data_IF_510322399641
#
_entry.id   IF_510322399641
#
_cell.length_a   1.000
_cell.length_b   1.000
_cell.length_c   1.000
_cell.angle_alpha   90.00
_cell.angle_beta   90.00
_cell.angle_gamma   90.00
#
_symmetry.space_group_name_H-M   'P 1'
#
loop_
_entity.id
_entity.type
_entity.pdbx_description
1 polymer ?
2 water ?
#
# COMPACT_ATOMS: atom_id res chain seq x y z
N UNK A 35 6.22 -3.88 -16.49
CA UNK A 35 5.13 -2.87 -16.38
C UNK A 35 3.79 -3.37 -16.99
N UNK A 36 3.86 -4.46 -17.76
CA UNK A 36 2.73 -5.22 -18.26
C UNK A 36 1.68 -5.50 -17.21
N UNK A 37 0.41 -5.17 -17.53
CA UNK A 37 -0.75 -5.37 -16.59
C UNK A 37 -1.13 -6.83 -16.44
N UNK A 38 -1.18 -7.32 -15.20
CA UNK A 38 -1.38 -8.71 -14.91
C UNK A 38 -2.70 -8.97 -14.18
N UNK A 39 -3.20 -7.96 -13.46
CA UNK A 39 -4.51 -8.04 -12.80
C UNK A 39 -4.43 -8.87 -11.55
N UNK A 40 -5.61 -9.19 -10.97
CA UNK A 40 -5.69 -9.90 -9.68
C UNK A 40 -5.41 -11.36 -9.80
N UNK A 41 -4.65 -11.85 -8.85
CA UNK A 41 -4.29 -13.29 -8.72
C UNK A 41 -4.59 -13.72 -7.29
N UNK A 42 -5.82 -13.58 -6.92
CA UNK A 42 -6.22 -13.71 -5.55
C UNK A 42 -6.41 -15.15 -5.19
N UNK A 43 -6.21 -15.51 -3.93
CA UNK A 43 -6.26 -16.92 -3.45
C UNK A 43 -7.01 -16.99 -2.12
N UNK A 44 -8.11 -17.72 -2.11
CA UNK A 44 -8.94 -17.91 -0.91
C UNK A 44 -8.22 -18.88 0.01
N UNK A 45 -8.23 -18.51 1.27
CA UNK A 45 -7.66 -19.33 2.37
C UNK A 45 -8.59 -19.29 3.55
N UNK A 46 -9.22 -20.41 3.88
CA UNK A 46 -10.19 -20.35 4.97
C UNK A 46 -9.51 -20.61 6.30
N UNK A 47 -8.60 -21.57 6.32
CA UNK A 47 -7.80 -21.87 7.51
C UNK A 47 -6.45 -21.19 7.22
N UNK A 48 -5.93 -20.48 8.19
CA UNK A 48 -4.68 -19.72 8.05
C UNK A 48 -3.82 -19.86 9.32
N UNK A 49 -2.57 -19.58 9.14
CA UNK A 49 -1.59 -19.49 10.22
C UNK A 49 -1.69 -18.09 10.81
N UNK A 50 -1.91 -18.01 12.10
CA UNK A 50 -2.01 -16.67 12.74
C UNK A 50 -0.79 -15.81 12.54
N UNK A 51 0.36 -16.42 12.39
CA UNK A 51 1.56 -15.67 12.10
C UNK A 51 1.65 -15.12 10.68
N UNK A 52 0.76 -15.56 9.79
CA UNK A 52 0.71 -15.15 8.43
C UNK A 52 -0.57 -14.34 8.15
N UNK A 53 -1.16 -13.77 9.19
CA UNK A 53 -2.42 -13.03 9.06
C UNK A 53 -2.28 -11.89 7.99
N UNK A 54 -3.31 -11.76 7.14
CA UNK A 54 -3.30 -10.78 6.05
C UNK A 54 -3.75 -9.43 6.57
N UNK A 55 -2.93 -8.79 7.42
CA UNK A 55 -3.29 -7.50 8.02
C UNK A 55 -2.35 -6.50 7.31
N UNK A 56 -2.90 -5.59 6.53
CA UNK A 56 -2.15 -4.65 5.68
C UNK A 56 -2.51 -3.23 5.98
N UNK A 57 -1.48 -2.40 6.27
CA UNK A 57 -1.59 -0.98 6.38
C UNK A 57 -1.05 -0.39 5.12
N UNK A 58 -1.85 0.46 4.45
CA UNK A 58 -1.42 0.92 3.11
C UNK A 58 -1.89 2.33 2.90
N UNK A 59 -1.14 3.09 2.09
CA UNK A 59 -1.57 4.43 1.79
C UNK A 59 -2.71 4.50 0.75
N UNK A 60 -3.37 5.67 0.70
CA UNK A 60 -4.34 6.00 -0.34
C UNK A 60 -3.53 6.35 -1.58
N UNK A 61 -3.27 5.31 -2.37
CA UNK A 61 -2.16 5.33 -3.32
C UNK A 61 -2.25 6.54 -4.25
N UNK A 62 -1.14 7.26 -4.31
CA UNK A 62 -0.86 8.38 -5.27
C UNK A 62 -1.57 9.67 -4.94
N UNK A 63 -2.30 9.75 -3.85
CA UNK A 63 -3.14 10.90 -3.59
C UNK A 63 -2.46 12.07 -2.96
N UNK A 64 -1.35 11.92 -2.35
CA UNK A 64 -0.99 13.27 -1.77
C UNK A 64 0.12 13.89 -2.59
N UNK A 65 1.36 13.57 -2.24
CA UNK A 65 2.47 14.10 -3.00
C UNK A 65 2.42 13.84 -4.50
N UNK A 66 2.03 12.60 -4.91
CA UNK A 66 1.90 12.26 -6.36
C UNK A 66 0.80 12.95 -7.13
N UNK A 67 -0.12 13.54 -6.40
CA UNK A 67 -1.07 14.36 -7.04
C UNK A 67 -2.10 13.71 -7.92
N UNK A 68 -2.45 12.46 -7.67
CA UNK A 68 -3.41 11.80 -8.52
C UNK A 68 -4.76 12.43 -8.25
N UNK A 69 -5.56 12.60 -9.29
CA UNK A 69 -6.90 13.14 -9.15
C UNK A 69 -7.69 12.37 -8.09
N UNK A 70 -8.18 13.06 -7.09
CA UNK A 70 -8.74 12.38 -5.93
C UNK A 70 -10.07 11.68 -6.27
N UNK A 71 -10.93 12.34 -7.05
CA UNK A 71 -12.18 11.67 -7.48
C UNK A 71 -11.86 10.32 -8.13
N UNK A 72 -10.88 10.33 -9.06
CA UNK A 72 -10.50 9.11 -9.79
C UNK A 72 -9.86 8.07 -8.86
N UNK A 73 -8.97 8.53 -7.98
CA UNK A 73 -8.29 7.65 -7.00
C UNK A 73 -9.28 7.05 -6.02
N UNK A 74 -10.28 7.79 -5.65
CA UNK A 74 -11.28 7.26 -4.71
C UNK A 74 -12.06 6.15 -5.34
N UNK A 75 -12.51 6.34 -6.58
CA UNK A 75 -13.32 5.32 -7.23
C UNK A 75 -12.49 4.04 -7.44
N UNK A 76 -11.25 4.21 -7.88
CA UNK A 76 -10.39 3.07 -8.16
C UNK A 76 -10.08 2.32 -6.85
N UNK A 77 -9.66 3.04 -5.82
CA UNK A 77 -9.33 2.50 -4.55
C UNK A 77 -10.54 1.72 -4.00
N UNK A 78 -11.69 2.39 -3.93
CA UNK A 78 -12.88 1.78 -3.30
C UNK A 78 -13.29 0.53 -4.06
N UNK A 79 -13.30 0.64 -5.38
CA UNK A 79 -13.69 -0.47 -6.18
C UNK A 79 -12.70 -1.67 -6.03
N UNK A 80 -11.39 -1.42 -6.01
CA UNK A 80 -10.41 -2.46 -5.91
C UNK A 80 -10.53 -3.14 -4.54
N UNK A 81 -10.78 -2.33 -3.51
CA UNK A 81 -10.85 -2.82 -2.16
C UNK A 81 -12.07 -3.74 -2.04
N UNK A 82 -13.17 -3.28 -2.58
CA UNK A 82 -14.40 -4.05 -2.54
C UNK A 82 -14.27 -5.33 -3.35
N UNK A 83 -13.58 -5.29 -4.49
CA UNK A 83 -13.34 -6.44 -5.29
C UNK A 83 -12.58 -7.53 -4.50
N UNK A 84 -11.52 -7.10 -3.85
CA UNK A 84 -10.70 -8.00 -3.05
C UNK A 84 -11.52 -8.54 -1.88
N UNK A 85 -12.19 -7.68 -1.13
CA UNK A 85 -12.92 -8.14 0.09
C UNK A 85 -14.11 -9.08 -0.25
N UNK A 86 -14.81 -8.79 -1.33
CA UNK A 86 -15.94 -9.65 -1.76
C UNK A 86 -15.44 -10.97 -2.19
N UNK A 87 -14.36 -10.99 -2.95
CA UNK A 87 -13.77 -12.24 -3.37
C UNK A 87 -13.43 -13.10 -2.14
N UNK A 88 -12.93 -12.44 -1.09
CA UNK A 88 -12.52 -13.06 0.13
C UNK A 88 -13.56 -12.99 1.21
N UNK A 89 -14.85 -13.02 0.86
CA UNK A 89 -15.92 -13.07 1.84
C UNK A 89 -15.63 -14.24 2.84
N UNK A 90 -15.85 -14.02 4.11
CA UNK A 90 -15.68 -15.12 5.08
C UNK A 90 -14.26 -15.42 5.47
N UNK A 91 -13.26 -14.66 4.99
CA UNK A 91 -11.88 -14.86 5.42
C UNK A 91 -11.58 -13.82 6.46
N UNK A 92 -11.71 -14.17 7.73
CA UNK A 92 -11.64 -13.18 8.79
C UNK A 92 -10.23 -12.82 9.20
N UNK A 93 -9.17 -13.41 8.61
CA UNK A 93 -7.82 -12.99 8.94
C UNK A 93 -7.41 -11.64 8.30
N UNK A 94 -8.15 -11.24 7.27
CA UNK A 94 -7.86 -10.08 6.49
C UNK A 94 -8.28 -8.85 7.24
N UNK A 95 -7.36 -7.91 7.33
CA UNK A 95 -7.61 -6.61 7.92
C UNK A 95 -6.91 -5.60 7.03
N UNK A 96 -7.68 -4.63 6.55
CA UNK A 96 -7.14 -3.59 5.65
C UNK A 96 -7.29 -2.25 6.34
N UNK A 97 -6.19 -1.52 6.46
CA UNK A 97 -6.19 -0.21 7.06
C UNK A 97 -5.58 0.73 6.11
N UNK A 98 -6.39 1.64 5.61
CA UNK A 98 -5.89 2.57 4.61
C UNK A 98 -5.60 3.87 5.31
N UNK A 99 -4.39 4.35 5.14
CA UNK A 99 -3.94 5.54 5.83
C UNK A 99 -4.13 6.73 4.91
N UNK A 100 -4.87 7.72 5.35
CA UNK A 100 -5.20 8.89 4.57
C UNK A 100 -4.67 10.17 5.27
N UNK A 101 -3.94 11.00 4.54
CA UNK A 101 -3.40 12.21 5.15
C UNK A 101 -4.56 13.18 5.48
N UNK A 102 -4.38 13.88 6.59
CA UNK A 102 -5.45 14.78 7.12
C UNK A 102 -5.98 15.69 6.06
N UNK A 103 -5.08 16.19 5.27
CA UNK A 103 -5.50 17.15 4.24
C UNK A 103 -6.49 16.59 3.24
N UNK A 104 -6.43 15.28 2.99
CA UNK A 104 -7.27 14.61 2.00
C UNK A 104 -8.53 14.03 2.67
N UNK A 105 -8.43 13.67 3.96
CA UNK A 105 -9.52 13.10 4.73
C UNK A 105 -10.65 14.09 4.90
N UNK A 106 -11.86 13.69 4.56
CA UNK A 106 -13.05 14.57 4.70
C UNK A 106 -14.28 13.73 4.84
N UNK A 107 -15.36 14.30 5.33
CA UNK A 107 -16.62 13.59 5.32
C UNK A 107 -17.05 13.15 3.90
N UNK A 108 -16.88 14.02 2.91
CA UNK A 108 -17.21 13.72 1.53
C UNK A 108 -16.43 12.50 1.01
N UNK A 109 -15.16 12.41 1.40
CA UNK A 109 -14.34 11.27 1.03
C UNK A 109 -14.95 10.00 1.58
N UNK A 110 -15.25 10.01 2.85
CA UNK A 110 -15.80 8.83 3.49
C UNK A 110 -17.14 8.46 2.85
N UNK A 111 -17.99 9.46 2.61
CA UNK A 111 -19.28 9.19 1.90
C UNK A 111 -19.09 8.56 0.52
N UNK A 112 -18.03 8.93 -0.19
CA UNK A 112 -17.76 8.42 -1.51
C UNK A 112 -17.42 6.96 -1.40
N UNK A 113 -16.56 6.60 -0.42
CA UNK A 113 -16.32 5.23 -0.17
C UNK A 113 -17.60 4.48 0.15
N UNK A 114 -18.43 5.04 1.01
CA UNK A 114 -19.68 4.40 1.37
C UNK A 114 -20.56 4.13 0.17
N UNK A 115 -20.55 5.04 -0.78
CA UNK A 115 -21.34 4.92 -1.98
C UNK A 115 -20.85 3.76 -2.84
N UNK A 116 -19.54 3.64 -2.98
CA UNK A 116 -18.96 2.51 -3.72
C UNK A 116 -19.14 1.17 -3.07
N UNK A 117 -19.39 1.12 -1.75
CA UNK A 117 -19.59 -0.07 -1.06
C UNK A 117 -21.07 -0.39 -0.91
N UNK A 118 -21.94 0.39 -1.55
CA UNK A 118 -23.36 0.10 -1.57
C UNK A 118 -23.97 0.05 -0.20
N UNK A 119 -23.48 0.96 0.66
CA UNK A 119 -23.85 1.02 2.09
C UNK A 119 -23.60 -0.24 2.90
N UNK A 120 -22.63 -1.06 2.48
CA UNK A 120 -22.30 -2.29 3.17
C UNK A 120 -20.79 -2.23 3.34
N UNK A 121 -20.36 -1.33 4.18
CA UNK A 121 -18.92 -1.17 4.48
C UNK A 121 -18.40 -2.41 5.20
N UNK A 122 -17.43 -3.11 4.63
CA UNK A 122 -16.87 -4.30 5.24
C UNK A 122 -16.16 -4.01 6.55
N UNK A 123 -16.53 -4.71 7.63
CA UNK A 123 -15.90 -4.56 8.97
C UNK A 123 -14.38 -4.72 8.94
N UNK A 124 -13.85 -5.38 7.92
CA UNK A 124 -12.41 -5.62 7.80
C UNK A 124 -11.66 -4.47 7.19
N UNK A 125 -12.35 -3.43 6.74
CA UNK A 125 -11.69 -2.26 6.14
C UNK A 125 -11.88 -1.03 6.96
N UNK A 126 -10.77 -0.38 7.31
CA UNK A 126 -10.85 0.90 8.04
C UNK A 126 -9.99 1.94 7.38
N UNK A 127 -10.40 3.20 7.51
CA UNK A 127 -9.58 4.35 7.07
C UNK A 127 -9.07 5.01 8.28
N UNK A 128 -7.78 5.29 8.33
CA UNK A 128 -7.10 5.86 9.48
C UNK A 128 -6.50 7.17 9.02
N UNK A 129 -6.83 8.26 9.70
CA UNK A 129 -6.31 9.58 9.38
C UNK A 129 -4.94 9.74 9.98
N UNK A 130 -3.95 10.15 9.20
CA UNK A 130 -2.62 10.43 9.71
C UNK A 130 -2.29 11.89 9.37
N UNK A 131 -1.42 12.52 10.15
CA UNK A 131 -1.16 13.92 9.93
C UNK A 131 -0.45 14.19 8.61
N UNK A 132 0.58 13.40 8.32
CA UNK A 132 1.38 13.54 7.06
C UNK A 132 2.12 12.27 6.81
N UNK A 133 2.78 12.14 5.66
CA UNK A 133 3.37 10.85 5.29
C UNK A 133 4.48 10.36 6.24
N UNK A 134 5.01 11.25 7.08
CA UNK A 134 6.09 10.85 8.00
C UNK A 134 5.64 10.75 9.45
N UNK A 135 4.34 10.81 9.70
CA UNK A 135 3.85 10.80 11.09
C UNK A 135 4.14 9.52 11.81
N UNK A 136 4.47 9.61 13.11
CA UNK A 136 4.75 8.39 13.83
C UNK A 136 3.56 7.53 14.12
N UNK A 137 2.37 8.14 14.13
CA UNK A 137 1.13 7.40 14.43
C UNK A 137 0.82 6.30 13.45
N UNK A 138 1.44 6.31 12.29
CA UNK A 138 1.15 5.31 11.26
C UNK A 138 1.73 3.92 11.45
N UNK A 139 2.64 3.76 12.38
CA UNK A 139 3.42 2.54 12.43
C UNK A 139 2.91 1.47 13.39
N UNK A 140 2.12 1.85 14.40
CA UNK A 140 1.64 0.84 15.32
C UNK A 140 0.16 0.59 15.16
N UNK A 141 -0.28 0.19 13.97
CA UNK A 141 -1.70 -0.07 13.70
C UNK A 141 -2.05 -1.52 13.71
N UNK A 142 -1.11 -2.38 14.12
CA UNK A 142 -1.36 -3.79 14.28
C UNK A 142 -1.41 -4.58 12.97
N UNK A 143 -0.62 -4.18 11.98
CA UNK A 143 -0.66 -4.85 10.68
C UNK A 143 0.68 -5.49 10.42
N UNK A 144 0.65 -6.73 9.96
CA UNK A 144 1.85 -7.45 9.67
C UNK A 144 2.55 -7.04 8.38
N UNK A 145 1.80 -6.39 7.48
CA UNK A 145 2.33 -5.91 6.23
C UNK A 145 2.11 -4.37 6.19
N UNK A 146 3.18 -3.66 5.86
CA UNK A 146 3.15 -2.19 5.84
C UNK A 146 3.61 -1.74 4.48
N UNK A 147 2.76 -1.02 3.74
CA UNK A 147 3.03 -0.56 2.38
C UNK A 147 3.38 0.91 2.42
N UNK A 148 4.35 1.27 1.58
CA UNK A 148 4.80 2.64 1.39
C UNK A 148 4.97 2.95 -0.08
N UNK A 149 4.68 4.19 -0.49
CA UNK A 149 4.90 4.58 -1.90
C UNK A 149 6.40 4.75 -2.14
N UNK A 150 6.83 4.35 -3.30
CA UNK A 150 8.22 4.45 -3.70
C UNK A 150 8.31 4.87 -5.17
N UNK A 151 9.50 4.82 -5.72
CA UNK A 151 9.71 5.16 -7.13
C UNK A 151 10.52 4.05 -7.74
N UNK A 152 10.82 4.19 -9.04
CA UNK A 152 11.51 3.13 -9.74
C UNK A 152 12.83 2.73 -9.03
N UNK A 153 13.43 3.70 -8.34
CA UNK A 153 14.74 3.48 -7.74
C UNK A 153 14.72 2.55 -6.54
N UNK A 154 13.55 2.44 -5.92
CA UNK A 154 13.38 1.58 -4.80
C UNK A 154 14.27 2.00 -3.61
N UNK A 155 14.32 3.31 -3.41
CA UNK A 155 15.17 3.96 -2.41
C UNK A 155 14.32 4.88 -1.53
N UNK A 156 14.94 5.28 -0.46
CA UNK A 156 14.31 6.30 0.41
C UNK A 156 13.83 7.51 -0.31
N UNK A 157 12.60 7.95 -0.02
CA UNK A 157 12.14 9.23 -0.56
C UNK A 157 11.92 10.19 0.59
N UNK A 158 11.76 11.51 0.31
CA UNK A 158 11.50 12.40 1.43
C UNK A 158 10.18 12.08 2.15
N UNK A 159 9.23 11.48 1.43
CA UNK A 159 7.94 11.11 2.03
C UNK A 159 7.93 9.86 2.88
N UNK A 160 8.96 9.04 2.77
CA UNK A 160 9.08 7.85 3.65
C UNK A 160 10.39 7.81 4.40
N UNK A 161 10.96 8.98 4.58
CA UNK A 161 12.17 9.13 5.38
C UNK A 161 12.06 8.50 6.74
N UNK A 162 10.93 8.69 7.39
CA UNK A 162 10.78 8.23 8.82
C UNK A 162 10.78 6.73 8.91
N UNK A 163 10.04 6.10 7.99
CA UNK A 163 10.10 4.67 7.84
C UNK A 163 11.53 4.15 7.65
N UNK A 164 12.26 4.74 6.71
CA UNK A 164 13.61 4.30 6.37
C UNK A 164 14.56 4.49 7.56
N UNK A 165 14.40 5.58 8.33
CA UNK A 165 15.23 5.74 9.53
C UNK A 165 15.01 4.64 10.55
N UNK A 166 13.79 4.17 10.62
CA UNK A 166 13.42 3.13 11.50
C UNK A 166 13.93 1.77 11.07
N UNK A 167 14.14 1.57 9.76
CA UNK A 167 14.59 0.30 9.17
C UNK A 167 16.12 0.24 9.13
N UNK A 168 16.72 1.43 9.21
CA UNK A 168 18.12 1.77 8.82
C UNK A 168 18.25 1.83 7.30
N UNK A 169 18.37 3.02 6.77
CA UNK A 169 18.35 3.27 5.33
C UNK A 169 19.33 2.41 4.55
N UNK A 170 20.59 2.40 4.98
CA UNK A 170 21.62 1.68 4.23
C UNK A 170 21.31 0.20 4.21
N UNK A 171 20.89 -0.32 5.37
CA UNK A 171 20.64 -1.74 5.46
C UNK A 171 19.44 -2.11 4.57
N UNK A 172 18.37 -1.33 4.69
CA UNK A 172 17.16 -1.70 3.95
C UNK A 172 17.39 -1.55 2.43
N UNK A 173 18.09 -0.54 2.03
CA UNK A 173 18.34 -0.29 0.60
C UNK A 173 19.19 -1.37 -0.04
N UNK A 174 20.15 -1.86 0.71
CA UNK A 174 20.97 -2.97 0.32
C UNK A 174 20.19 -4.27 0.17
N UNK A 175 19.36 -4.61 1.16
CA UNK A 175 18.50 -5.72 1.06
C UNK A 175 17.54 -5.56 -0.16
N UNK A 176 17.00 -4.36 -0.38
CA UNK A 176 16.06 -4.12 -1.48
C UNK A 176 16.74 -4.41 -2.84
N UNK A 177 17.94 -3.85 -2.98
CA UNK A 177 18.77 -3.98 -4.22
C UNK A 177 19.15 -5.47 -4.46
N UNK A 178 19.39 -6.22 -3.40
CA UNK A 178 19.66 -7.65 -3.52
C UNK A 178 18.49 -8.43 -3.96
N UNK A 179 17.32 -8.01 -3.52
CA UNK A 179 16.17 -8.73 -3.95
C UNK A 179 15.65 -8.35 -5.38
N UNK A 180 15.83 -7.09 -5.75
CA UNK A 180 15.27 -6.50 -6.94
C UNK A 180 16.33 -5.73 -7.66
N UNK A 181 17.29 -6.46 -8.23
CA UNK A 181 18.46 -5.81 -8.74
C UNK A 181 18.18 -4.93 -9.95
N UNK A 182 17.09 -5.22 -10.64
CA UNK A 182 16.69 -4.50 -11.85
C UNK A 182 15.68 -3.37 -11.54
N UNK A 183 15.48 -3.11 -10.26
CA UNK A 183 14.75 -1.95 -9.80
C UNK A 183 13.27 -2.16 -10.06
N UNK A 184 12.47 -1.10 -10.05
CA UNK A 184 11.04 -1.25 -10.01
C UNK A 184 10.36 -0.65 -11.18
N UNK A 185 9.14 -1.15 -11.43
CA UNK A 185 8.31 -0.71 -12.55
C UNK A 185 6.98 -0.20 -12.01
N UNK A 186 6.50 0.87 -12.64
CA UNK A 186 5.22 1.48 -12.25
C UNK A 186 4.08 0.50 -12.38
N UNK A 187 3.21 0.49 -11.37
CA UNK A 187 2.10 -0.41 -11.34
C UNK A 187 2.39 -1.70 -10.55
N UNK A 188 3.61 -1.90 -10.06
CA UNK A 188 3.99 -3.07 -9.34
C UNK A 188 4.37 -2.77 -7.89
N UNK A 189 4.32 -3.78 -7.06
CA UNK A 189 4.84 -3.69 -5.68
C UNK A 189 6.00 -4.63 -5.41
N UNK A 190 6.77 -4.34 -4.37
CA UNK A 190 8.03 -4.97 -4.07
C UNK A 190 8.08 -5.27 -2.58
N UNK A 191 7.71 -6.48 -2.18
CA UNK A 191 7.73 -6.84 -0.74
C UNK A 191 9.13 -7.19 -0.28
N UNK A 192 9.48 -6.75 0.92
CA UNK A 192 10.73 -7.08 1.54
C UNK A 192 10.41 -7.56 2.95
N UNK A 193 10.75 -8.79 3.26
CA UNK A 193 10.53 -9.33 4.58
C UNK A 193 11.54 -8.75 5.60
N UNK A 194 11.07 -8.25 6.72
CA UNK A 194 11.91 -7.89 7.85
C UNK A 194 12.33 -9.15 8.64
N UNK A 195 11.66 -10.26 8.42
CA UNK A 195 11.95 -11.53 9.13
C UNK A 195 13.06 -12.36 8.60
N UNK A 196 13.02 -12.67 7.32
CA UNK A 196 13.90 -13.68 6.77
C UNK A 196 15.11 -12.94 6.44
N UNK A 197 15.30 -11.80 7.09
CA UNK A 197 16.15 -10.77 6.51
C UNK A 197 17.26 -10.31 7.41
N UNK A 198 17.57 -11.19 8.35
CA UNK A 198 18.60 -11.07 9.38
C UNK A 198 19.02 -9.71 9.82
N UNK A 199 19.31 -8.83 8.85
CA UNK A 199 19.76 -7.45 9.09
C UNK A 199 18.72 -6.43 9.60
N UNK A 200 17.44 -6.83 9.66
CA UNK A 200 16.25 -5.94 9.79
C UNK A 200 15.33 -6.43 10.89
N UNK A 201 15.57 -7.64 11.33
CA UNK A 201 14.73 -8.27 12.31
C UNK A 201 14.71 -7.52 13.63
N UNK A 202 15.77 -6.80 13.91
CA UNK A 202 15.84 -6.07 15.16
C UNK A 202 15.24 -4.67 15.13
N UNK A 203 14.74 -4.24 13.97
CA UNK A 203 14.09 -2.92 13.78
C UNK A 203 12.94 -2.79 14.77
N UNK A 204 12.70 -1.57 15.26
CA UNK A 204 11.48 -1.31 16.04
C UNK A 204 10.22 -1.70 15.27
N UNK A 205 10.30 -1.59 13.95
CA UNK A 205 9.15 -1.86 13.15
C UNK A 205 8.72 -3.32 13.34
N UNK A 206 9.68 -4.23 13.43
CA UNK A 206 9.39 -5.63 13.59
C UNK A 206 9.16 -6.05 15.05
N UNK A 207 10.12 -5.69 15.91
CA UNK A 207 10.12 -6.13 17.28
C UNK A 207 9.02 -5.52 18.11
N UNK A 208 8.79 -4.25 17.95
CA UNK A 208 7.77 -3.55 18.72
C UNK A 208 6.47 -3.38 17.98
N UNK A 209 6.53 -3.10 16.71
CA UNK A 209 5.28 -2.73 16.01
C UNK A 209 4.71 -3.87 15.16
N UNK A 210 5.34 -5.01 15.23
CA UNK A 210 4.80 -6.25 14.69
C UNK A 210 4.73 -6.38 13.20
N UNK A 211 5.51 -5.58 12.52
CA UNK A 211 5.56 -5.60 11.04
C UNK A 211 6.50 -6.66 10.58
N UNK A 212 6.03 -7.57 9.72
CA UNK A 212 6.88 -8.59 9.10
C UNK A 212 7.40 -8.30 7.73
N UNK A 213 6.62 -7.52 6.96
CA UNK A 213 6.92 -7.26 5.56
C UNK A 213 6.63 -5.80 5.28
N UNK A 214 7.58 -5.11 4.65
CA UNK A 214 7.42 -3.74 4.10
C UNK A 214 7.29 -3.85 2.56
N UNK A 215 6.29 -3.26 2.02
CA UNK A 215 6.01 -3.37 0.60
C UNK A 215 6.15 -1.98 -0.02
N UNK A 216 7.04 -1.88 -1.02
CA UNK A 216 7.23 -0.64 -1.69
C UNK A 216 6.26 -0.64 -2.87
N UNK A 217 5.47 0.41 -3.00
CA UNK A 217 4.33 0.43 -3.92
C UNK A 217 4.64 1.50 -4.96
N UNK A 218 4.71 1.16 -6.23
CA UNK A 218 5.07 2.11 -7.26
C UNK A 218 3.77 2.58 -7.98
N UNK A 219 3.05 3.49 -7.32
CA UNK A 219 1.82 4.03 -7.88
C UNK A 219 2.21 5.08 -8.93
N UNK A 220 1.19 5.62 -9.56
CA UNK A 220 1.31 6.55 -10.64
C UNK A 220 1.53 7.96 -10.07
N UNK A 221 2.60 8.60 -10.52
CA UNK A 221 2.87 9.98 -10.14
C UNK A 221 2.39 10.93 -11.21
N UNK A 222 1.69 11.93 -10.76
CA UNK A 222 1.23 12.98 -11.62
C UNK A 222 1.96 14.30 -11.40
N UNK A 223 2.81 14.40 -10.36
CA UNK A 223 3.46 15.65 -9.91
C UNK A 223 4.76 15.88 -10.66
N UNK A 224 4.81 16.91 -11.55
CA UNK A 224 6.01 17.29 -12.30
C UNK A 224 7.31 17.33 -11.48
N UNK A 225 7.23 17.62 -10.18
CA UNK A 225 8.44 17.75 -9.34
C UNK A 225 8.98 16.45 -8.84
N UNK A 226 8.27 15.35 -9.07
CA UNK A 226 8.70 14.02 -8.65
C UNK A 226 9.04 13.17 -9.90
N UNK A 227 9.83 12.05 -9.75
CA UNK A 227 10.16 11.18 -10.92
C UNK A 227 8.96 10.64 -11.71
N UNK A 228 9.15 10.50 -13.03
CA UNK A 228 8.27 9.70 -13.88
C UNK A 228 6.83 10.20 -13.84
N UNK A 229 6.67 11.50 -13.90
CA UNK A 229 5.35 12.12 -13.90
C UNK A 229 4.60 11.80 -15.19
N UNK A 230 3.32 11.47 -15.06
CA UNK A 230 2.42 11.20 -16.14
C UNK A 230 1.72 12.51 -16.45
N UNK A 231 1.44 12.71 -17.73
CA UNK A 231 0.73 13.89 -18.20
C UNK A 231 -0.71 13.73 -17.79
N UNK A 232 -1.39 14.88 -17.62
CA UNK A 232 -2.73 15.00 -17.04
C UNK A 232 -3.81 14.09 -17.58
N UNK A 233 -3.83 13.91 -18.86
CA UNK A 233 -4.86 13.08 -19.48
C UNK A 233 -4.22 11.83 -20.07
N UNK A 234 -3.14 11.37 -19.44
CA UNK A 234 -2.56 10.13 -19.90
C UNK A 234 -3.65 9.07 -19.82
N UNK A 235 -3.76 8.28 -20.88
CA UNK A 235 -4.71 7.18 -20.91
C UNK A 235 -4.20 5.98 -20.09
N UNK A 236 -2.94 6.03 -19.64
CA UNK A 236 -2.41 4.96 -18.85
C UNK A 236 -2.53 5.14 -17.34
N UNK A 237 -2.82 6.34 -16.88
CA UNK A 237 -2.83 6.71 -15.45
C UNK A 237 -3.83 5.88 -14.67
N UNK A 238 -5.08 5.89 -15.09
CA UNK A 238 -6.09 5.08 -14.35
C UNK A 238 -5.90 3.55 -14.34
N UNK A 239 -5.60 2.95 -15.51
CA UNK A 239 -5.26 1.57 -15.55
C UNK A 239 -4.05 1.17 -14.71
N UNK A 240 -3.02 1.99 -14.71
CA UNK A 240 -1.86 1.68 -13.89
C UNK A 240 -2.12 1.88 -12.39
N UNK A 241 -2.96 2.82 -12.00
CA UNK A 241 -3.25 2.91 -10.54
C UNK A 241 -4.04 1.66 -10.10
N UNK A 242 -5.01 1.23 -10.90
CA UNK A 242 -5.70 0.00 -10.59
C UNK A 242 -4.77 -1.18 -10.51
N UNK A 243 -3.86 -1.29 -11.47
CA UNK A 243 -2.92 -2.38 -11.46
C UNK A 243 -2.06 -2.35 -10.19
N UNK A 244 -1.72 -1.16 -9.72
CA UNK A 244 -0.98 -0.99 -8.43
C UNK A 244 -1.77 -1.66 -7.29
N UNK A 245 -3.06 -1.42 -7.23
CA UNK A 245 -3.86 -2.06 -6.19
C UNK A 245 -3.90 -3.56 -6.36
N UNK A 246 -4.09 -4.02 -7.58
CA UNK A 246 -4.04 -5.47 -7.85
C UNK A 246 -2.74 -6.10 -7.41
N UNK A 247 -1.62 -5.49 -7.77
CA UNK A 247 -0.32 -5.94 -7.34
C UNK A 247 -0.19 -5.99 -5.83
N UNK A 248 -0.64 -4.94 -5.17
CA UNK A 248 -0.58 -4.89 -3.72
C UNK A 248 -1.34 -6.05 -3.10
N UNK A 249 -2.57 -6.26 -3.55
CA UNK A 249 -3.39 -7.29 -2.97
C UNK A 249 -2.94 -8.66 -3.41
N UNK A 250 -2.29 -8.75 -4.56
CA UNK A 250 -1.66 -10.01 -4.92
C UNK A 250 -0.52 -10.34 -3.93
N UNK A 251 0.25 -9.36 -3.53
CA UNK A 251 1.30 -9.55 -2.55
C UNK A 251 0.70 -9.99 -1.23
N UNK A 252 -0.42 -9.39 -0.85
CA UNK A 252 -1.05 -9.76 0.40
C UNK A 252 -1.44 -11.21 0.38
N UNK A 253 -1.97 -11.70 -0.75
CA UNK A 253 -2.42 -13.10 -0.84
C UNK A 253 -1.28 -14.13 -0.96
N UNK A 254 -0.10 -13.64 -1.30
CA UNK A 254 1.14 -14.44 -1.06
C UNK A 254 1.93 -14.10 0.22
N UNK A 255 1.23 -13.51 1.19
CA UNK A 255 1.79 -12.56 2.18
#
# INVERSE_FOLDING_TARGET
XGSSHHHHHHSSGLVPRGSHXASXTGGNNXGAGSSKIIGPKYRKKRLTDALKERSLAFPFISTSTFGFNIDDATEISANAISEYLHFHEKEDDIKLKMMVEKSIYSDNLIQSFKKHFNDKWDKRFEIIKIENSNSLEQFNLGCKLFATESTWRLKKTPQNKQLYEMLDTGTFEKVTKNLYPNCGKIGKVYPISLQNNKQLVNSILHKEYGIDIVILVLGVNMNPNKPDAFKENSELAKPLLLETYHSLFNALDNF
#
